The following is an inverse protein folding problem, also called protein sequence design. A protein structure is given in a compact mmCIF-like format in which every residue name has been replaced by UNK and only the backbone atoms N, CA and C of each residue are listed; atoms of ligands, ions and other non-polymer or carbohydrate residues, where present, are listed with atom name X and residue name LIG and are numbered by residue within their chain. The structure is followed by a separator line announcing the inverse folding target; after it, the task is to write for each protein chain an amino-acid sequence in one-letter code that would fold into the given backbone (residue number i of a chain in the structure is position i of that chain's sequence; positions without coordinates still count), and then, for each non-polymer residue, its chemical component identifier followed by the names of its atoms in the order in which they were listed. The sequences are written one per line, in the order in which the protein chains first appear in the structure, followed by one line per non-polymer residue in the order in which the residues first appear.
data_IF_885114802148
#
_entry.id   IF_885114802148
#
_cell.length_a   1.000
_cell.length_b   1.000
_cell.length_c   1.000
_cell.angle_alpha   90.00
_cell.angle_beta   90.00
_cell.angle_gamma   90.00
#
_symmetry.space_group_name_H-M   'P 1'
#
loop_
_entity.id
_entity.type
_entity.pdbx_description
1 polymer ?
#
# COMPACT_ATOMS: atom_id res chain seq x y z
N UNK A 1 -53.79 3.44 -5.46
CA UNK A 1 -52.81 2.83 -4.37
C UNK A 1 -51.92 1.83 -4.68
N UNK A 2 -50.74 1.98 -5.35
CA UNK A 2 -49.84 1.10 -6.00
C UNK A 2 -48.84 0.33 -4.96
N UNK A 3 -49.15 -0.88 -4.96
CA UNK A 3 -48.52 -1.54 -4.04
C UNK A 3 -46.95 -2.02 -4.86
N UNK A 4 -46.16 -1.55 -3.22
CA UNK A 4 -44.88 -1.64 -3.74
C UNK A 4 -44.52 -3.17 -2.74
N UNK A 5 -43.91 -3.77 -3.83
CA UNK A 5 -43.35 -4.65 -3.76
C UNK A 5 -42.26 -4.72 -2.74
N UNK A 6 -42.65 -5.52 -1.81
CA UNK A 6 -41.30 -4.99 -0.80
C UNK A 6 -40.67 -6.54 -1.80
N UNK A 7 -39.17 -6.07 -2.14
CA UNK A 7 -38.11 -6.91 -2.22
C UNK A 7 -37.67 -7.50 -1.18
N UNK A 8 -38.19 -8.80 -0.56
CA UNK A 8 -37.15 -9.11 0.45
C UNK A 8 -35.66 -9.35 0.14
N UNK A 9 -34.76 -8.46 0.46
CA UNK A 9 -33.06 -9.13 0.22
C UNK A 9 -32.74 -9.83 1.63
N UNK A 10 -33.10 -11.00 1.44
CA UNK A 10 -32.69 -12.10 2.10
C UNK A 10 -31.85 -12.75 0.87
N UNK A 11 -30.33 -12.78 1.91
CA UNK A 11 -29.55 -13.90 1.57
C UNK A 11 -29.12 -14.50 -0.02
N UNK A 12 -28.02 -14.34 -0.82
CA UNK A 12 -27.16 -15.28 -1.13
C UNK A 12 -26.76 -14.12 -2.46
N UNK A 13 -25.34 -13.79 -1.84
CA UNK A 13 -23.98 -13.43 -3.11
C UNK A 13 -23.20 -14.29 -3.49
N UNK A 14 -23.43 -15.38 -3.82
CA UNK A 14 -22.59 -16.77 -3.82
C UNK A 14 -21.08 -15.86 -4.81
N UNK A 15 -20.48 -16.04 -4.45
CA UNK A 15 -18.81 -15.40 -4.17
C UNK A 15 -18.09 -16.47 -4.87
N UNK A 16 -17.45 -16.37 -6.27
CA UNK A 16 -16.28 -17.14 -7.08
C UNK A 16 -15.25 -15.93 -7.05
N UNK A 17 -14.03 -15.58 -6.20
CA UNK A 17 -13.32 -14.51 -6.79
C UNK A 17 -12.31 -15.50 -7.38
N UNK A 18 -12.20 -15.18 -8.90
CA UNK A 18 -11.34 -15.24 -9.86
C UNK A 18 -9.93 -14.69 -9.30
N UNK A 19 -9.02 -15.30 -8.87
CA UNK A 19 -7.47 -15.34 -8.46
C UNK A 19 -7.12 -13.86 -9.50
N UNK A 20 -6.29 -12.87 -8.69
CA UNK A 20 -4.95 -12.43 -9.33
C UNK A 20 -4.72 -11.78 -7.85
N UNK A 21 -3.57 -12.06 -7.63
CA UNK A 21 -2.93 -11.46 -6.65
C UNK A 21 -2.88 -11.88 -5.31
N UNK A 22 -1.89 -12.85 -4.81
CA UNK A 22 -1.57 -13.81 -3.64
C UNK A 22 -1.26 -12.13 -2.82
N UNK A 23 -2.19 -11.87 -1.76
CA UNK A 23 -1.93 -11.73 0.09
C UNK A 23 -2.87 -12.22 0.56
N UNK A 24 -2.65 -13.30 1.24
CA UNK A 24 -3.26 -14.01 2.41
C UNK A 24 -3.12 -12.87 3.60
N UNK A 25 -4.36 -11.76 3.49
CA UNK A 25 -4.95 -11.31 4.43
C UNK A 25 -6.12 -12.45 4.40
N UNK A 26 -6.18 -13.12 5.26
CA UNK A 26 -7.31 -13.94 5.95
C UNK A 26 -8.75 -12.76 5.61
N UNK A 27 -9.32 -14.06 4.47
CA UNK A 27 -10.69 -13.36 4.25
C UNK A 27 -11.94 -13.37 5.26
N UNK A 28 -11.71 -12.33 6.24
CA UNK A 28 -12.94 -12.48 6.55
C UNK A 28 -13.94 -12.39 6.29
N UNK A 29 -14.19 -13.66 6.56
CA UNK A 29 -16.01 -13.89 6.06
C UNK A 29 -17.09 -13.24 6.63
N UNK A 30 -18.08 -12.55 5.82
CA UNK A 30 -18.90 -11.76 6.18
C UNK A 30 -19.86 -12.10 7.64
N UNK A 31 -19.27 -13.43 8.09
CA UNK A 31 -19.67 -14.16 9.04
C UNK A 31 -18.62 -13.60 10.28
N UNK A 32 -17.12 -13.37 10.22
CA UNK A 32 -16.62 -13.44 11.19
C UNK A 32 -16.14 -12.03 12.12
N UNK A 33 -16.61 -10.89 11.40
CA UNK A 33 -16.88 -9.77 11.82
C UNK A 33 -17.85 -9.07 12.72
N UNK A 34 -18.31 -8.82 14.02
CA UNK A 34 -19.35 -8.44 14.37
C UNK A 34 -19.38 -7.41 14.23
N UNK A 35 -18.23 -6.52 14.31
CA UNK A 35 -17.73 -5.05 14.28
C UNK A 35 -18.48 -4.15 12.96
N UNK A 36 -18.45 -5.27 11.93
CA UNK A 36 -19.12 -4.32 10.51
C UNK A 36 -20.64 -3.87 10.54
N UNK A 37 -21.36 -4.39 11.60
CA UNK A 37 -22.71 -4.50 11.79
C UNK A 37 -22.98 -3.13 12.36
N UNK A 38 -21.82 -2.45 12.79
CA UNK A 38 -21.94 -1.31 13.65
C UNK A 38 -21.46 0.12 12.88
N UNK A 39 -21.18 0.31 11.96
CA UNK A 39 -21.15 1.09 10.85
C UNK A 39 -22.23 1.35 9.80
N UNK A 40 -23.11 2.13 10.55
CA UNK A 40 -24.16 2.58 9.79
C UNK A 40 -24.28 3.19 8.57
N UNK A 41 -25.39 3.03 7.75
CA UNK A 41 -25.18 3.58 6.47
C UNK A 41 -25.06 5.04 6.28
N UNK A 42 -25.37 5.78 7.23
CA UNK A 42 -25.17 6.90 7.96
C UNK A 42 -23.73 7.37 8.18
N UNK A 43 -22.96 6.82 9.10
CA UNK A 43 -21.64 6.79 9.04
C UNK A 43 -21.04 6.68 7.66
N UNK A 44 -21.03 5.61 6.62
CA UNK A 44 -20.45 5.29 6.21
C UNK A 44 -20.48 6.43 4.97
N UNK A 45 -21.82 6.79 4.65
CA UNK A 45 -21.96 7.94 3.57
C UNK A 45 -21.60 9.11 4.19
N UNK A 46 -21.70 10.17 5.01
CA UNK A 46 -21.06 11.23 5.79
C UNK A 46 -20.37 11.64 5.95
N UNK A 47 -19.87 10.42 7.05
CA UNK A 47 -18.31 10.34 7.68
C UNK A 47 -17.17 9.53 7.09
N UNK A 48 -17.47 8.24 6.96
CA UNK A 48 -16.21 7.63 6.47
C UNK A 48 -15.91 8.07 4.94
N UNK A 49 -16.58 8.25 3.95
CA UNK A 49 -16.42 8.41 2.42
C UNK A 49 -15.50 10.16 2.36
N UNK A 50 -16.42 10.81 3.54
CA UNK A 50 -15.66 12.21 3.55
C UNK A 50 -13.81 12.28 4.12
N UNK A 51 -13.84 11.04 5.41
CA UNK A 51 -12.75 10.89 5.55
C UNK A 51 -11.49 10.42 4.32
N UNK A 52 -12.32 9.50 4.00
CA UNK A 52 -11.55 9.07 2.55
C UNK A 52 -11.39 10.28 0.96
N UNK A 53 -11.56 10.96 1.57
CA UNK A 53 -11.66 12.25 0.42
C UNK A 53 -12.83 12.18 -0.79
N UNK A 54 -13.79 11.06 -0.71
CA UNK A 54 -15.09 10.89 -1.86
C UNK A 54 -16.31 11.16 -1.12
N UNK A 55 -16.67 12.60 -0.78
CA UNK A 55 -18.13 12.50 -0.73
C UNK A 55 -18.79 13.21 -1.73
N UNK A 56 -18.48 13.28 -3.35
CA UNK A 56 -18.97 12.99 -4.14
C UNK A 56 -20.43 11.97 -4.07
N UNK A 57 -19.66 10.46 -4.00
CA UNK A 57 -20.01 9.39 -3.82
C UNK A 57 -21.80 8.84 -2.50
N UNK A 58 -21.25 10.32 -1.47
CA UNK A 58 -21.70 10.07 -0.38
C UNK A 58 -24.07 9.89 -0.59
N UNK A 59 -24.46 10.83 -1.97
CA UNK A 59 -25.60 10.44 -2.11
C UNK A 59 -26.37 8.82 -2.48
N UNK A 60 -25.46 8.24 -3.26
CA UNK A 60 -25.35 6.92 -3.56
C UNK A 60 -25.24 5.81 -2.75
N UNK A 61 -24.27 6.33 -2.04
CA UNK A 61 -24.11 5.54 -0.84
C UNK A 61 -25.28 5.47 0.20
N UNK A 62 -25.88 6.53 0.36
CA UNK A 62 -26.94 6.56 1.58
C UNK A 62 -28.10 6.28 0.82
N UNK A 63 -28.27 6.53 -0.56
CA UNK A 63 -29.59 6.11 -1.21
C UNK A 63 -29.92 4.67 -1.48
N UNK A 64 -28.81 3.71 -1.61
CA UNK A 64 -28.12 2.12 -1.52
C UNK A 64 -28.14 2.17 -0.01
N UNK A 65 -28.42 2.84 0.83
CA UNK A 65 -28.13 1.67 2.28
C UNK A 65 -27.09 1.08 2.44
N UNK A 66 -25.55 1.59 2.15
CA UNK A 66 -24.36 0.96 1.92
C UNK A 66 -23.89 0.75 3.41
N UNK A 67 -24.33 0.18 4.18
CA UNK A 67 -23.75 -0.26 5.71
C UNK A 67 -22.30 -1.04 5.40
N UNK A 68 -21.42 -1.26 6.31
CA UNK A 68 -20.56 -2.17 6.82
C UNK A 68 -20.15 -2.93 6.14
N UNK A 69 -21.27 -3.79 6.60
CA UNK A 69 -21.84 -5.51 5.95
C UNK A 69 -21.61 -4.98 4.42
N UNK A 70 -22.31 -4.49 3.73
CA UNK A 70 -21.72 -4.39 2.26
C UNK A 70 -20.76 -3.69 1.87
N UNK A 71 -20.17 -2.95 2.38
CA UNK A 71 -18.71 -2.54 2.24
C UNK A 71 -17.91 -3.57 2.59
N UNK A 72 -17.11 -4.70 3.07
CA UNK A 72 -16.90 -5.83 3.45
C UNK A 72 -16.98 -6.38 2.32
N UNK A 73 -17.84 -6.37 1.61
CA UNK A 73 -17.89 -7.47 0.34
C UNK A 73 -18.32 -6.80 -1.44
N UNK A 74 -18.04 -5.48 -1.11
CA UNK A 74 -18.49 -4.73 -2.05
C UNK A 74 -17.10 -4.45 -3.39
N UNK A 75 -17.87 -5.10 -4.35
CA UNK A 75 -16.76 -5.30 -5.58
C UNK A 75 -16.81 -3.91 -6.18
N UNK A 76 -15.43 -4.02 -7.37
CA UNK A 76 -15.41 -3.16 -8.42
C UNK A 76 -16.78 -3.20 -9.23
N UNK A 77 -17.38 -4.04 -9.22
CA UNK A 77 -18.34 -4.20 -10.53
C UNK A 77 -19.67 -4.06 -10.01
N UNK A 78 -19.76 -3.95 -8.58
CA UNK A 78 -20.75 -3.22 -7.70
C UNK A 78 -20.74 -1.64 -7.49
N UNK A 79 -19.52 -0.78 -7.14
CA UNK A 79 -19.14 0.30 -7.08
C UNK A 79 -19.34 1.10 -8.70
N UNK A 80 -18.90 0.42 -9.72
CA UNK A 80 -19.59 0.69 -10.88
C UNK A 80 -21.02 1.04 -11.80
N UNK A 81 -21.71 -0.75 -10.94
CA UNK A 81 -22.81 -0.90 -11.70
C UNK A 81 -24.22 0.08 -10.33
N UNK A 82 -23.85 0.51 -9.36
CA UNK A 82 -25.16 0.69 -8.27
C UNK A 82 -24.31 1.94 -7.63
N UNK A 83 -23.57 2.09 -7.12
CA UNK A 83 -22.58 3.45 -6.82
C UNK A 83 -22.27 4.64 -7.74
N UNK A 84 -22.22 4.40 -9.26
CA UNK A 84 -21.89 5.23 -10.37
C UNK A 84 -19.53 5.37 -10.22
N UNK A 85 -19.23 4.54 -9.52
CA UNK A 85 -17.54 4.77 -9.03
C UNK A 85 -17.15 4.13 -10.61
N UNK A 86 -16.76 5.14 -11.45
CA UNK A 86 -16.46 4.40 -12.98
C UNK A 86 -15.02 4.43 -12.63
N UNK A 87 -14.45 5.63 -11.50
CA UNK A 87 -12.68 5.95 -12.12
C UNK A 87 -12.02 4.95 -11.33
N UNK A 88 -11.08 4.02 -11.93
CA UNK A 88 -10.33 3.31 -11.25
C UNK A 88 -9.70 3.25 -9.99
N UNK A 89 -9.16 4.43 -10.00
CA UNK A 89 -8.47 5.18 -9.13
C UNK A 89 -9.28 5.58 -7.77
N UNK A 90 -10.62 5.83 -7.86
CA UNK A 90 -11.70 6.21 -6.84
C UNK A 90 -11.95 5.01 -6.52
N UNK A 91 -11.87 3.49 -6.78
CA UNK A 91 -12.47 2.52 -6.74
C UNK A 91 -11.29 1.56 -5.95
N UNK A 92 -9.93 2.13 -6.63
CA UNK A 92 -9.23 1.82 -5.61
C UNK A 92 -8.97 2.40 -4.47
N UNK A 93 -9.50 3.28 -4.11
CA UNK A 93 -9.66 4.19 -3.24
C UNK A 93 -10.51 4.06 -2.14
N UNK A 94 -11.53 3.37 -2.19
CA UNK A 94 -12.61 2.80 -1.66
C UNK A 94 -12.21 1.81 -0.71
N UNK A 95 -11.58 0.89 -1.77
CA UNK A 95 -10.93 -0.76 -1.69
C UNK A 95 -9.66 -0.54 -0.65
N UNK A 96 -8.67 0.38 -0.72
CA UNK A 96 -7.94 0.58 0.44
C UNK A 96 -8.49 1.13 1.91
N UNK A 97 -9.35 2.13 1.62
CA UNK A 97 -10.30 2.19 3.00
C UNK A 97 -10.92 1.04 3.52
N UNK A 98 -11.72 0.14 2.76
CA UNK A 98 -11.75 -1.05 3.37
C UNK A 98 -11.10 -1.90 3.63
N UNK A 99 -9.59 -2.03 3.68
CA UNK A 99 -8.76 -2.95 3.51
C UNK A 99 -8.23 -2.30 5.34
N UNK A 100 -7.89 -0.84 5.24
CA UNK A 100 -7.85 -0.15 6.80
C UNK A 100 -9.09 -0.40 7.49
N UNK A 101 -10.11 -0.33 7.76
CA UNK A 101 -11.33 -0.94 8.29
C UNK A 101 -10.67 -2.48 8.83
N UNK A 102 -10.43 -3.60 7.64
CA UNK A 102 -10.27 -4.76 7.76
C UNK A 102 -9.32 -4.64 8.92
N UNK A 103 -8.20 -4.34 8.85
CA UNK A 103 -7.47 -4.22 9.23
C UNK A 103 -7.45 -3.82 11.40
N UNK A 104 -8.13 -2.81 11.48
CA UNK A 104 -8.54 -1.99 12.46
C UNK A 104 -10.34 -3.05 13.24
N UNK A 105 -10.48 -4.75 12.35
CA UNK A 105 -11.45 -5.09 12.97
C UNK A 105 -13.11 -4.36 12.52
N UNK A 106 -13.00 -3.34 11.55
CA UNK A 106 -14.08 -2.75 11.79
C UNK A 106 -14.54 -1.47 13.06
N UNK A 107 -13.51 -1.75 13.68
CA UNK A 107 -13.91 -1.03 14.74
C UNK A 107 -13.61 0.73 14.77
N UNK A 108 -14.75 1.27 14.79
CA UNK A 108 -14.47 2.48 14.96
C UNK A 108 -13.86 3.81 15.84
N UNK A 109 -13.73 3.28 17.07
CA UNK A 109 -13.10 3.62 18.16
C UNK A 109 -11.75 3.30 18.06
N UNK A 110 -11.13 2.67 17.69
CA UNK A 110 -9.99 2.13 17.60
C UNK A 110 -9.52 3.00 16.04
N UNK A 111 -10.28 3.15 15.24
CA UNK A 111 -9.51 4.37 14.31
C UNK A 111 -10.19 5.47 14.49
N UNK A 112 -10.78 6.18 15.36
CA UNK A 112 -10.96 7.28 15.97
C UNK A 112 -9.75 7.38 16.82
N UNK A 113 -9.47 7.27 17.65
CA UNK A 113 -8.80 6.90 18.91
C UNK A 113 -6.94 6.96 18.02
N UNK A 114 -6.88 6.30 17.15
CA UNK A 114 -5.72 6.46 16.61
C UNK A 114 -5.06 7.73 15.09
N UNK A 115 -6.18 8.45 14.73
CA UNK A 115 -6.38 9.33 14.14
C UNK A 115 -6.21 10.22 15.38
N UNK A 116 -6.59 10.49 16.72
CA UNK A 116 -6.60 11.52 17.51
C UNK A 116 -5.33 11.47 18.04
N UNK A 117 -4.66 10.58 17.91
CA UNK A 117 -2.79 10.63 18.55
C UNK A 117 -2.30 11.02 17.15
N UNK A 118 -2.39 10.83 16.08
CA UNK A 118 -2.16 11.47 14.95
C UNK A 118 -1.93 12.47 14.60
N UNK A 119 -3.29 13.56 15.06
CA UNK A 119 -3.26 14.75 14.91
C UNK A 119 -1.87 15.53 15.32
N UNK A 120 -1.39 15.28 16.62
CA UNK A 120 -0.44 15.88 17.17
C UNK A 120 0.74 16.14 16.78
N UNK A 121 0.95 14.81 15.82
CA UNK A 121 2.75 15.08 15.41
C UNK A 121 3.12 14.07 14.19
N UNK A 122 1.70 14.28 13.06
CA UNK A 122 1.59 13.66 11.86
C UNK A 122 2.46 12.05 11.98
N UNK A 123 2.38 11.24 12.61
CA UNK A 123 2.30 10.18 13.10
C UNK A 123 1.52 9.37 12.35
N UNK A 124 1.92 8.51 12.42
CA UNK A 124 0.61 6.60 12.19
C UNK A 124 0.34 7.08 10.76
N UNK A 125 0.83 7.16 9.27
CA UNK A 125 0.17 8.09 7.77
C UNK A 125 -1.00 6.88 7.68
N UNK A 126 -0.93 5.72 8.04
CA UNK A 126 -1.71 4.65 7.59
C UNK A 126 -3.14 5.14 8.06
N UNK A 127 -3.75 6.07 8.98
CA UNK A 127 -4.93 6.52 9.13
C UNK A 127 -5.66 7.56 8.68
N UNK A 128 -4.49 8.43 8.10
CA UNK A 128 -4.85 9.87 8.20
C UNK A 128 -5.79 9.42 7.08
N UNK A 129 -6.59 10.77 7.21
CA UNK A 129 -8.15 11.08 6.29
C UNK A 129 -7.28 12.22 5.48
N UNK A 130 -8.78 12.29 4.38
CA UNK A 130 -8.02 13.14 3.27
C UNK A 130 -7.77 14.55 4.00
N UNK A 131 -8.70 15.37 4.87
CA UNK A 131 -8.00 16.27 5.54
C UNK A 131 -6.81 16.23 6.03
N UNK A 132 -6.02 15.43 6.66
CA UNK A 132 -4.93 15.29 7.55
C UNK A 132 -4.07 15.35 6.23
N UNK A 133 -4.19 14.84 5.07
CA UNK A 133 -3.13 14.52 4.01
C UNK A 133 -3.20 16.17 3.78
N UNK A 134 -4.33 16.74 3.16
CA UNK A 134 -4.19 18.36 2.76
C UNK A 134 -3.53 19.07 3.99
N UNK A 135 -3.37 19.03 5.13
CA UNK A 135 -2.76 19.36 6.33
C UNK A 135 -0.95 18.86 6.36
N UNK A 136 -1.06 18.28 5.87
CA UNK A 136 0.39 17.87 6.26
C UNK A 136 1.08 17.86 4.40
N UNK A 137 0.45 18.08 3.19
CA UNK A 137 1.11 18.42 2.21
C UNK A 137 1.33 20.38 2.79
N UNK A 138 0.02 21.17 3.10
CA UNK A 138 0.43 22.27 3.85
C UNK A 138 1.63 22.33 4.68
N UNK A 139 1.75 21.95 5.24
CA UNK A 139 2.96 21.95 6.43
C UNK A 139 4.50 21.30 5.90
N UNK A 140 4.45 21.02 4.27
CA UNK A 140 5.80 21.00 3.57
C UNK A 140 5.96 21.69 2.63
N UNK A 141 5.51 23.09 2.88
CA UNK A 141 5.44 24.25 2.17
C UNK A 141 4.80 24.33 0.96
N UNK A 142 3.94 22.99 0.26
CA UNK A 142 3.17 23.37 -0.71
C UNK A 142 1.40 23.37 -0.94
N UNK A 143 1.21 24.55 0.23
CA UNK A 143 -0.40 25.08 0.34
C UNK A 143 -1.05 25.19 -0.62
N UNK A 144 -0.18 25.87 -1.87
CA UNK A 144 -0.47 25.83 -3.26
C UNK A 144 -1.67 25.17 -4.25
N UNK A 145 -1.21 23.62 -4.01
CA UNK A 145 -1.68 22.21 -4.57
C UNK A 145 -2.76 21.90 -3.37
N UNK A 146 -2.69 22.23 -1.91
CA UNK A 146 -3.32 21.37 -1.43
C UNK A 146 -4.64 21.19 -1.35
N UNK A 147 -5.51 21.85 -1.69
CA UNK A 147 -6.73 21.96 -1.97
C UNK A 147 -7.40 21.35 -3.65
N UNK A 148 -6.02 21.20 -4.08
CA UNK A 148 -6.29 19.87 -5.10
C UNK A 148 -6.74 18.60 -4.66
N UNK A 149 -6.23 18.22 -3.39
CA UNK A 149 -6.53 16.86 -3.15
C UNK A 149 -8.45 16.56 -2.08
N UNK A 150 -9.15 17.64 -2.22
CA UNK A 150 -10.47 17.53 -2.27
C UNK A 150 -11.13 17.06 -3.54
N UNK A 151 -12.02 15.88 -2.89
CA UNK A 151 -12.59 14.75 -3.78
C UNK A 151 -11.75 13.88 -4.44
N UNK A 152 -10.53 14.02 -3.84
CA UNK A 152 -9.62 13.26 -4.65
C UNK A 152 -9.92 11.52 -4.64
N UNK A 153 -9.84 11.47 -3.56
CA UNK A 153 -9.84 9.71 -2.58
C UNK A 153 -8.41 9.48 -1.94
N UNK A 154 -7.64 10.54 -2.09
CA UNK A 154 -6.10 10.51 -1.47
C UNK A 154 -6.58 10.60 -0.35
N UNK A 155 -5.79 9.60 0.19
CA UNK A 155 -5.95 9.43 2.22
C UNK A 155 -4.93 8.29 2.59
N UNK A 156 -4.61 8.51 4.13
CA UNK A 156 -3.82 7.64 4.63
C UNK A 156 -3.44 5.94 3.97
N UNK A 157 -4.21 5.69 4.19
CA UNK A 157 -4.43 3.87 4.08
C UNK A 157 -4.22 3.81 2.22
N UNK A 158 -4.54 4.92 1.45
CA UNK A 158 -4.05 4.67 0.06
C UNK A 158 -2.72 4.80 -0.06
N UNK A 159 -2.22 5.92 -0.05
CA UNK A 159 -1.12 6.15 0.41
C UNK A 159 -0.02 4.94 0.86
N UNK A 160 -0.19 4.60 2.25
CA UNK A 160 0.58 3.19 2.54
C UNK A 160 0.14 2.14 2.09
N UNK A 161 -0.86 1.62 2.33
CA UNK A 161 -0.95 0.51 1.42
C UNK A 161 -0.80 -0.25 -0.19
N UNK A 162 -0.88 0.88 -0.88
CA UNK A 162 -1.06 0.49 -2.42
C UNK A 162 0.28 0.71 -2.81
N UNK A 163 1.35 -0.47 -3.41
CA UNK A 163 2.89 -0.55 -3.68
C UNK A 163 2.95 0.86 -4.59
N UNK A 164 2.01 0.62 -5.89
CA UNK A 164 2.39 1.70 -6.97
C UNK A 164 2.13 2.93 -6.50
N UNK A 165 1.43 3.50 -5.30
CA UNK A 165 1.45 4.50 -4.92
C UNK A 165 2.71 5.61 -4.65
N UNK A 166 3.06 6.35 -5.68
CA UNK A 166 4.59 6.90 -5.29
C UNK A 166 4.28 8.82 -5.40
N UNK A 167 5.50 9.10 -5.30
CA UNK A 167 5.42 10.78 -5.32
C UNK A 167 4.63 11.32 -6.81
N UNK A 168 4.78 10.83 -8.00
CA UNK A 168 4.66 11.03 -9.06
C UNK A 168 2.74 10.71 -9.36
N UNK A 169 1.97 9.42 -8.77
CA UNK A 169 0.82 9.81 -8.49
C UNK A 169 0.26 11.08 -7.77
N UNK A 170 1.11 11.06 -6.54
CA UNK A 170 0.33 12.27 -5.61
C UNK A 170 0.52 13.59 -6.48
N UNK A 171 1.59 14.19 -6.88
CA UNK A 171 2.16 14.83 -7.63
C UNK A 171 0.86 15.68 -8.88
N UNK A 172 0.74 14.19 -9.37
CA UNK A 172 -0.14 14.24 -10.46
C UNK A 172 -1.98 14.72 -9.93
N UNK A 173 -2.26 13.73 -8.67
CA UNK A 173 -3.60 14.23 -7.70
C UNK A 173 -3.48 15.94 -7.31
N UNK A 174 -2.24 16.34 -7.01
CA UNK A 174 -1.99 17.95 -6.89
C UNK A 174 -1.88 18.65 -7.84
N UNK A 175 -2.16 18.28 -9.23
CA UNK A 175 -1.91 19.18 -10.15
C UNK A 175 -0.43 19.67 -10.37
N UNK A 176 0.61 18.93 -10.07
CA UNK A 176 1.87 19.63 -9.96
C UNK A 176 2.45 19.40 -11.16
N UNK A 177 3.03 20.33 -12.31
CA UNK A 177 3.17 20.08 -13.61
C UNK A 177 4.37 19.43 -13.37
N UNK A 178 5.09 18.42 -14.74
CA UNK A 178 6.24 17.80 -14.86
C UNK A 178 7.34 19.17 -14.77
N UNK A 179 7.19 20.23 -15.67
CA UNK A 179 8.27 21.48 -15.56
C UNK A 179 9.09 21.89 -13.59
N UNK A 180 7.77 21.61 -13.10
CA UNK A 180 8.27 21.69 -11.72
C UNK A 180 8.86 20.91 -10.54
N UNK A 181 10.44 20.85 -11.56
CA UNK A 181 10.93 19.45 -10.93
C UNK A 181 11.85 19.56 -9.12
N UNK A 182 11.85 20.81 -8.73
CA UNK A 182 12.07 21.32 -7.41
C UNK A 182 10.78 20.81 -6.78
N UNK A 183 9.64 21.22 -6.87
CA UNK A 183 8.44 20.64 -6.39
C UNK A 183 8.11 19.02 -5.93
N UNK A 184 8.41 18.53 -7.03
CA UNK A 184 8.45 17.09 -7.62
C UNK A 184 9.28 16.65 -6.26
N UNK A 185 10.62 17.36 -6.43
CA UNK A 185 11.63 16.12 -5.83
C UNK A 185 11.58 16.47 -4.34
N UNK A 186 11.58 17.37 -3.83
CA UNK A 186 10.65 17.84 -2.54
C UNK A 186 9.53 16.60 -2.23
N UNK A 187 8.46 16.58 -3.18
CA UNK A 187 6.87 15.72 -2.33
C UNK A 187 7.84 14.49 -2.48
N UNK A 188 8.88 13.80 -3.42
CA UNK A 188 9.24 12.89 -3.05
C UNK A 188 10.03 12.82 -1.65
N UNK A 189 10.92 13.77 -1.62
CA UNK A 189 11.68 13.26 -0.18
C UNK A 189 11.15 13.71 1.21
N UNK A 190 10.30 14.26 1.20
CA UNK A 190 8.79 14.11 2.47
C UNK A 190 7.87 12.99 2.46
N UNK A 191 7.20 12.85 0.98
CA UNK A 191 6.28 11.35 1.43
C UNK A 191 7.24 10.04 1.29
N UNK A 192 8.22 9.98 0.78
CA UNK A 192 8.93 8.59 1.62
C UNK A 192 9.63 8.86 2.87
N UNK A 193 10.26 10.17 2.92
CA UNK A 193 10.35 10.16 4.91
C UNK A 193 8.76 9.96 5.66
N UNK A 194 7.50 9.94 5.22
CA UNK A 194 6.66 9.49 5.99
C UNK A 194 6.06 8.28 5.61
N UNK A 195 6.33 7.49 4.73
CA UNK A 195 5.61 6.39 3.95
C UNK A 195 6.70 4.90 4.21
N UNK A 196 8.33 4.90 3.70
CA UNK A 196 9.30 4.19 4.67
C UNK A 196 8.51 3.76 5.37
N UNK A 197 8.75 4.41 6.66
CA UNK A 197 8.84 3.56 8.04
C UNK A 197 7.57 3.07 8.43
N UNK A 198 6.22 3.19 7.51
CA UNK A 198 5.14 3.18 7.99
C UNK A 198 4.79 1.79 7.15
N UNK A 199 5.61 1.91 6.20
CA UNK A 199 5.44 0.49 5.29
C UNK A 199 6.07 -0.67 5.76
N UNK A 200 7.72 -0.17 6.52
CA UNK A 200 8.19 -1.12 7.01
C UNK A 200 7.60 -1.72 8.77
N UNK A 201 7.21 -0.65 9.18
CA UNK A 201 6.36 -1.51 10.59
C UNK A 201 4.80 -2.05 10.33
N UNK A 202 4.54 -2.22 9.07
CA UNK A 202 3.57 -3.15 8.81
C UNK A 202 4.46 -4.68 8.04
N UNK A 203 5.31 -4.54 7.50
CA UNK A 203 5.71 -5.90 7.41
C UNK A 203 6.22 -6.80 8.42
N UNK A 204 6.86 -5.94 9.44
CA UNK A 204 7.74 -6.72 10.72
C UNK A 204 6.36 -7.33 11.48
N UNK A 205 5.32 -6.60 12.02
CA UNK A 205 3.95 -7.02 12.62
C UNK A 205 3.68 -7.98 12.05
N UNK A 206 3.29 -8.70 10.55
CA UNK A 206 3.49 -9.75 9.56
C UNK A 206 4.36 -11.06 10.14
N UNK A 207 5.97 -10.39 10.02
CA UNK A 207 6.77 -11.59 10.12
C UNK A 207 6.63 -12.28 12.06
N UNK A 208 6.36 -11.26 12.95
CA UNK A 208 5.96 -11.30 14.41
C UNK A 208 5.31 -12.31 14.65
N UNK A 209 4.21 -12.11 14.01
CA UNK A 209 2.82 -12.69 14.35
C UNK A 209 2.90 -14.31 13.53
N UNK A 210 3.97 -14.85 12.88
CA UNK A 210 4.19 -16.54 12.72
C UNK A 210 4.85 -17.47 13.91
N UNK A 211 5.47 -16.57 14.89
CA UNK A 211 6.26 -17.05 16.09
C UNK A 211 5.29 -17.49 17.49
N UNK A 212 4.25 -17.30 17.53
CA UNK A 212 3.28 -17.25 18.80
C UNK A 212 2.67 -18.08 18.77
N UNK A 213 3.06 -19.14 18.27
CA UNK A 213 2.11 -20.59 18.41
C UNK A 213 3.20 -22.10 19.19
N UNK A 214 4.58 -21.86 19.64
CA UNK A 214 4.96 -23.08 20.57
C UNK A 214 5.51 -22.39 21.60
N UNK A 215 4.68 -21.68 22.85
CA UNK A 215 5.83 -22.13 24.02
C UNK A 215 4.38 -22.24 25.09
N UNK A 216 4.23 -23.63 25.02
CA UNK A 216 3.29 -24.29 26.57
C UNK A 216 4.18 -24.09 27.05
N UNK A 217 4.45 -23.85 28.45
CA UNK A 217 5.08 -23.74 29.78
C UNK A 217 5.23 -25.17 30.15
N UNK A 218 5.88 -25.68 30.06
CA UNK A 218 6.35 -26.78 30.75
C UNK A 218 7.54 -26.74 32.15
N UNK A 219 6.74 -26.58 33.16
CA UNK A 219 7.47 -26.07 34.61
C UNK A 219 8.41 -27.43 34.93
N UNK A 220 9.60 -27.61 35.39
CA UNK A 220 10.53 -27.94 35.85
C UNK A 220 9.70 -28.93 37.15
N UNK A 221 10.85 -30.11 36.68
CA UNK A 221 10.76 -30.85 38.24
C UNK A 221 12.85 -31.70 38.08
N UNK A 222 12.79 -30.91 39.10
CA UNK A 222 14.83 -31.47 39.05
C UNK A 222 14.43 -32.70 40.37
N UNK A 223 15.17 -33.84 40.12
CA UNK A 223 15.45 -34.78 40.65
C UNK A 223 17.44 -34.77 40.88
N UNK A 224 17.53 -35.30 42.70
CA UNK A 224 18.74 -35.27 43.44
C UNK A 224 19.02 -36.88 42.71
N UNK A 225 20.45 -37.07 42.54
CA UNK A 225 21.68 -37.74 42.74
C UNK A 225 22.28 -37.44 41.48
N UNK A 226 23.89 -37.48 41.79
CA UNK A 226 24.84 -38.16 42.95
C UNK A 226 26.46 -38.23 42.11
N UNK A 227 27.33 -37.66 43.07
CA UNK A 227 28.77 -37.41 43.03
C UNK A 227 29.95 -38.80 42.81
N UNK A 228 31.08 -38.17 42.42
CA UNK A 228 32.08 -38.56 41.77
C UNK A 228 32.38 -38.69 40.46
N UNK A 229 33.70 -38.24 40.01
CA UNK A 229 34.91 -37.66 40.82
C UNK A 229 36.12 -37.41 39.70
N UNK A 230 36.76 -36.34 39.73
CA UNK A 230 38.27 -36.43 39.74
C UNK A 230 38.54 -35.75 38.33
N UNK A 231 39.14 -34.72 37.73
CA UNK A 231 40.19 -34.31 37.35
C UNK A 231 40.75 -34.66 35.81
N UNK A 232 41.03 -34.46 34.67
CA UNK A 232 42.29 -33.72 34.12
C UNK A 232 42.15 -33.38 32.88
N UNK A 233 42.55 -32.29 32.12
CA UNK A 233 42.84 -32.46 31.04
C UNK A 233 42.45 -30.82 30.31
N UNK A 234 43.58 -30.10 30.53
CA UNK A 234 43.64 -28.65 29.70
C UNK A 234 43.30 -29.08 28.01
N UNK A 235 42.43 -28.12 27.03
CA UNK A 235 42.87 -28.26 26.00
C UNK A 235 41.74 -26.91 25.05
N UNK A 236 42.36 -25.75 25.31
CA UNK A 236 41.87 -24.49 24.73
C UNK A 236 40.64 -25.04 23.64
N UNK A 237 39.56 -24.65 23.21
CA UNK A 237 38.68 -24.97 22.23
C UNK A 237 37.38 -23.21 22.07
N UNK A 238 38.20 -22.46 21.62
CA UNK A 238 37.86 -21.70 20.61
C UNK A 238 37.08 -22.31 19.17
N UNK A 239 36.17 -21.86 18.78
CA UNK A 239 35.19 -22.44 17.86
C UNK A 239 34.11 -23.18 18.23
N UNK A 240 33.09 -22.45 19.30
CA UNK A 240 31.81 -22.28 19.14
C UNK A 240 31.05 -21.33 18.29
N UNK A 241 31.14 -20.71 17.11
CA UNK A 241 30.25 -20.41 16.70
C UNK A 241 30.51 -20.26 14.68
N UNK A 242 30.00 -21.58 14.53
CA UNK A 242 30.01 -21.35 12.62
C UNK A 242 28.69 -22.28 12.48
N UNK A 243 27.71 -21.87 11.95
CA UNK A 243 26.77 -22.31 11.05
C UNK A 243 27.07 -22.14 10.23
N UNK A 244 25.95 -22.88 8.80
CA UNK A 244 26.36 -23.46 7.57
C UNK A 244 26.10 -22.63 6.54
N UNK A 245 26.93 -21.64 5.81
CA UNK A 245 26.97 -21.44 4.48
C UNK A 245 28.65 -21.01 3.97
N UNK A 246 29.39 -21.52 4.67
CA UNK A 246 31.19 -21.68 4.29
C UNK A 246 30.92 -22.12 2.90
N UNK A 247 30.35 -21.94 2.11
CA UNK A 247 30.65 -22.21 0.64
C UNK A 247 31.18 -21.17 -0.28
N UNK A 248 32.74 -21.44 -0.15
CA UNK A 248 33.24 -20.51 -1.34
C UNK A 248 32.76 -20.94 -2.82
N UNK A 249 31.98 -20.03 -3.72
CA UNK A 249 31.74 -20.27 -4.78
C UNK A 249 32.89 -19.42 -5.36
N UNK A 250 34.08 -20.39 -5.68
CA UNK A 250 35.56 -19.79 -6.55
C UNK A 250 35.34 -18.77 -8.03
N UNK A 251 34.96 -17.75 -7.57
CA UNK A 251 35.49 -16.93 -8.87
C UNK A 251 36.21 -16.80 -9.84
N UNK A 252 36.68 -17.25 -10.79
CA UNK A 252 37.58 -17.36 -11.70
C UNK A 252 38.52 -15.58 -12.42
N UNK A 253 39.24 -16.03 -11.57
CA UNK A 253 39.96 -14.76 -11.75
C UNK A 253 40.67 -14.70 -13.47
N UNK A 254 40.30 -14.55 -14.31
CA UNK A 254 40.82 -14.04 -15.21
C UNK A 254 41.75 -12.73 -15.61
N UNK A 255 43.35 -12.51 -16.19
CA UNK A 255 44.16 -11.56 -16.40
C UNK A 255 43.30 -10.42 -17.55
N UNK A 256 44.17 -9.31 -17.13
CA UNK A 256 44.39 -8.02 -17.64
C UNK A 256 45.18 -8.59 -18.79
N UNK A 257 44.93 -8.16 -19.96
CA UNK A 257 46.18 -8.79 -21.56
C UNK A 257 45.90 -7.70 -22.50
N UNK A 258 46.75 -6.60 -22.23
CA UNK A 258 46.68 -4.84 -22.84
C UNK A 258 46.99 -5.56 -24.33
N UNK A 259 45.94 -5.40 -25.29
CA UNK A 259 46.18 -5.44 -26.77
C UNK A 259 45.59 -4.48 -27.50
N UNK A 260 45.34 -3.52 -28.52
CA UNK A 260 44.92 -2.67 -28.93
C UNK A 260 43.41 -3.50 -29.92
N UNK A 261 42.12 -2.59 -29.46
CA UNK A 261 41.28 -2.81 -30.52
C UNK A 261 41.37 -2.01 -31.63
N UNK A 262 41.13 -2.35 -32.82
CA UNK A 262 41.17 -1.43 -34.34
C UNK A 262 39.69 -1.51 -34.61
N UNK A 263 39.36 -0.23 -34.51
CA UNK A 263 38.38 0.54 -34.59
C UNK A 263 38.22 0.37 -36.37
N UNK A 264 37.10 -0.63 -36.87
CA UNK A 264 37.04 -0.55 -38.27
C UNK A 264 35.60 0.02 -38.23
N UNK A 265 35.54 1.16 -38.36
CA UNK A 265 34.26 1.91 -39.18
C UNK A 265 33.40 1.64 -40.19
N UNK A 266 32.38 1.14 -40.29
CA UNK A 266 31.53 0.38 -41.04
C UNK A 266 30.38 2.02 -41.41
N UNK A 267 30.75 2.70 -42.05
CA UNK A 267 30.37 3.78 -42.17
C UNK A 267 29.48 2.75 -43.77
N UNK A 268 28.19 2.25 -43.63
CA UNK A 268 27.61 2.13 -44.64
C UNK A 268 26.30 1.20 -44.46
N UNK A 269 25.02 2.06 -43.92
CA UNK A 269 23.67 1.72 -44.01
C UNK A 269 22.99 3.28 -43.25
N UNK A 270 22.80 4.05 -44.00
CA UNK A 270 22.08 5.25 -43.90
C UNK A 270 20.58 4.83 -44.73
N UNK A 271 18.94 4.72 -44.19
CA UNK A 271 18.06 4.32 -45.15
C UNK A 271 17.91 5.36 -45.88
N UNK A 272 17.92 5.65 -47.47
CA UNK A 272 17.33 6.75 -48.39
C UNK A 272 16.41 7.48 -47.90
N UNK A 273 15.51 7.49 -46.95
CA UNK A 273 14.81 8.39 -46.53
C UNK A 273 15.19 9.71 -46.08
N UNK A 274 16.17 9.75 -45.47
CA UNK A 274 16.89 10.97 -45.12
C UNK A 274 17.47 12.43 -46.20
N UNK A 275 17.75 11.93 -47.61
CA UNK A 275 18.05 12.75 -48.49
C UNK A 275 16.80 13.25 -48.59
N UNK A 276 15.69 13.32 -49.13
CA UNK A 276 14.75 13.48 -49.53
C UNK A 276 14.15 14.76 -48.41
N UNK A 277 14.19 14.26 -47.12
CA UNK A 277 13.72 15.70 -46.39
C UNK A 277 14.13 17.16 -46.08
N UNK A 278 15.78 16.78 -46.72
CA UNK A 278 16.87 17.74 -46.27
C UNK A 278 16.60 18.74 -47.65
N UNK A 279 16.35 17.97 -48.38
CA UNK A 279 15.83 19.14 -49.85
C UNK A 279 14.57 19.95 -49.59
N UNK A 280 13.32 19.06 -49.33
CA UNK A 280 12.40 20.09 -49.17
C UNK A 280 12.37 21.00 -47.80
N UNK A 281 13.53 20.56 -47.17
CA UNK A 281 13.71 21.94 -46.11
C UNK A 281 14.24 23.01 -46.79
N UNK A 282 15.27 22.54 -47.86
CA UNK A 282 15.86 24.34 -48.90
C UNK A 282 14.85 24.83 -49.61
N UNK A 283 14.37 23.70 -50.16
CA UNK A 283 13.11 24.54 -50.99
C UNK A 283 11.77 25.75 -50.44
N UNK A 284 11.45 24.92 -49.07
CA UNK A 284 10.47 25.99 -48.52
C UNK A 284 10.93 27.18 -47.97
N UNK A 285 12.29 27.56 -47.46
CA UNK A 285 12.67 28.61 -47.08
C UNK A 285 13.71 29.60 -48.22
N UNK A 286 13.20 29.83 -49.31
CA UNK A 286 13.27 30.64 -50.46
C UNK A 286 11.84 31.53 -50.99
#
# INVERSE_FOLDING_TARGET
MRNIKVVDNSCMMKYNCTAENHTNLEILSSSTCPKCSLLDHTWIAHKWLHDIGLPQFSPLFESNLVDGRMLCSLSRKDMEKHLNVHGKFHQSSILHGVQLLRRLGFDKEVLTERRHKADTSFTDPLVWTNQRVIEWVQSIDLEEYADKLRDSGVHGALIVLEPTFTADTLATCLSVPHSKRYVRRHLQTELESLVKPAREEIVLKRSGQKDSLTVSQSKSRMTLRGSLGRAFGKKVKEELNKQPWDMELDSPKVKRTSAPIVVESNDDDIPDQIKELDEAIKQASS
#
